data_IF_095558687865
#
_entry.id   IF_095558687865
#
_cell.length_a   1.000
_cell.length_b   1.000
_cell.length_c   1.000
_cell.angle_alpha   90.00
_cell.angle_beta   90.00
_cell.angle_gamma   90.00
#
_symmetry.space_group_name_H-M   'P 1'
#
loop_
_entity.id
_entity.type
_entity.pdbx_description
1 polymer ?
#
# COMPACT_ATOMS: atom_id res chain seq x y z
N UNK A 1 -26.26 2.99 -24.24
CA UNK A 1 -25.29 1.85 -24.36
C UNK A 1 -25.81 1.53 -23.01
N UNK A 2 -26.50 0.37 -22.52
CA UNK A 2 -27.06 0.28 -20.81
C UNK A 2 -25.92 -1.39 -20.77
N UNK A 3 -25.32 -1.34 -19.74
CA UNK A 3 -24.51 -2.11 -18.99
C UNK A 3 -25.10 -3.16 -18.36
N UNK A 4 -25.95 -4.00 -18.79
CA UNK A 4 -26.51 -5.25 -17.67
C UNK A 4 -25.56 -5.51 -16.30
N UNK A 5 -27.04 -5.25 -15.26
CA UNK A 5 -26.80 -5.89 -13.74
C UNK A 5 -26.80 -6.75 -13.25
N UNK A 6 -25.90 -8.15 -14.51
CA UNK A 6 -25.92 -9.22 -14.54
C UNK A 6 -24.29 -10.17 -13.18
N UNK A 7 -23.68 -9.27 -13.23
CA UNK A 7 -22.10 -9.61 -12.32
C UNK A 7 -22.57 -9.83 -10.77
N UNK A 8 -23.53 -9.16 -10.48
CA UNK A 8 -23.44 -9.11 -8.79
C UNK A 8 -24.22 -10.04 -7.95
N UNK A 9 -25.57 -10.81 -8.98
CA UNK A 9 -26.05 -11.71 -8.54
C UNK A 9 -25.55 -13.07 -7.97
N UNK A 10 -24.28 -13.52 -8.90
CA UNK A 10 -23.54 -14.68 -8.76
C UNK A 10 -22.60 -15.16 -7.37
N UNK A 11 -21.97 -13.80 -7.07
CA UNK A 11 -21.63 -14.10 -5.82
C UNK A 11 -22.44 -13.78 -4.50
N UNK A 12 -23.50 -13.52 -4.92
CA UNK A 12 -24.59 -14.14 -3.44
C UNK A 12 -24.91 -15.28 -3.39
N UNK A 13 -25.48 -15.83 -4.34
CA UNK A 13 -25.99 -17.30 -4.62
C UNK A 13 -24.51 -18.50 -4.31
N UNK A 14 -23.37 -17.95 -4.30
CA UNK A 14 -22.41 -18.76 -3.77
C UNK A 14 -22.14 -18.57 -1.48
N UNK A 15 -22.55 -17.70 -1.26
CA UNK A 15 -23.14 -17.61 -0.06
C UNK A 15 -23.25 -18.28 1.24
N UNK A 16 -24.29 -19.06 0.63
CA UNK A 16 -24.83 -19.72 1.30
C UNK A 16 -24.28 -21.50 1.41
N UNK A 17 -23.03 -21.57 0.54
CA UNK A 17 -22.54 -23.08 0.38
C UNK A 17 -21.08 -22.89 1.18
N UNK A 18 -20.73 -21.87 1.68
CA UNK A 18 -19.39 -21.37 1.87
C UNK A 18 -19.32 -21.51 3.81
N UNK A 19 -20.43 -21.51 4.41
CA UNK A 19 -20.86 -21.51 5.63
C UNK A 19 -20.56 -23.64 5.91
N UNK A 20 -20.46 -24.09 4.80
CA UNK A 20 -20.03 -25.45 5.46
C UNK A 20 -18.85 -25.72 5.44
N UNK A 21 -17.51 -24.56 5.03
CA UNK A 21 -16.19 -24.73 4.82
C UNK A 21 -15.44 -23.97 5.93
N UNK A 22 -16.11 -23.43 6.91
CA UNK A 22 -15.58 -22.61 8.30
C UNK A 22 -15.58 -23.00 8.72
N UNK A 23 -15.69 -24.97 9.34
CA UNK A 23 -15.12 -25.81 10.15
C UNK A 23 -13.60 -26.69 9.29
N UNK A 24 -13.41 -26.48 8.05
CA UNK A 24 -11.97 -27.24 7.93
C UNK A 24 -11.31 -25.68 7.92
N UNK A 25 -10.99 -24.47 8.14
CA UNK A 25 -9.82 -23.61 8.49
C UNK A 25 -9.72 -23.34 9.81
N UNK A 26 -10.40 -24.20 11.05
CA UNK A 26 -9.77 -24.72 12.22
C UNK A 26 -8.57 -25.77 12.19
N UNK A 27 -7.44 -25.54 11.80
CA UNK A 27 -6.39 -26.52 12.03
C UNK A 27 -4.96 -26.14 11.33
N UNK A 28 -4.37 -25.18 11.12
CA UNK A 28 -3.67 -25.25 10.42
C UNK A 28 -2.15 -25.53 11.48
N UNK A 29 -2.48 -26.29 12.04
CA UNK A 29 -0.63 -27.21 12.25
C UNK A 29 -0.14 -27.04 11.06
N UNK A 30 0.58 -25.95 11.11
CA UNK A 30 1.93 -25.89 9.60
C UNK A 30 2.61 -26.27 10.88
N UNK A 31 3.06 -27.73 10.12
CA UNK A 31 4.24 -28.34 10.06
C UNK A 31 5.34 -27.53 9.35
N UNK A 32 6.19 -26.66 9.66
CA UNK A 32 6.58 -25.45 9.13
C UNK A 32 8.60 -25.67 9.63
N UNK A 33 9.21 -26.68 9.19
CA UNK A 33 10.80 -27.02 9.24
C UNK A 33 11.35 -25.70 9.11
N UNK A 34 10.56 -24.37 8.84
CA UNK A 34 11.21 -23.01 8.57
C UNK A 34 11.09 -22.20 9.91
N UNK A 35 11.52 -22.16 10.68
CA UNK A 35 11.22 -20.78 12.34
C UNK A 35 11.19 -19.86 11.82
N UNK A 36 11.29 -19.29 10.14
CA UNK A 36 11.03 -18.18 9.99
C UNK A 36 9.63 -18.11 8.99
N UNK A 37 8.63 -16.98 9.47
CA UNK A 37 7.26 -16.91 8.41
C UNK A 37 7.78 -16.37 7.07
N UNK A 38 6.69 -17.09 6.07
CA UNK A 38 6.95 -16.81 4.78
C UNK A 38 6.83 -15.03 5.34
N UNK A 39 7.48 -14.22 3.80
CA UNK A 39 7.10 -13.41 3.44
C UNK A 39 6.29 -11.99 3.66
N UNK A 40 4.69 -12.64 3.08
CA UNK A 40 3.75 -12.21 3.25
C UNK A 40 3.41 -12.15 4.86
N UNK A 41 3.38 -13.00 5.44
CA UNK A 41 3.15 -13.51 6.84
C UNK A 41 3.84 -12.16 7.35
N UNK A 42 5.16 -11.81 7.68
CA UNK A 42 5.59 -10.57 8.25
C UNK A 42 5.02 -9.42 7.90
N UNK A 43 4.09 -9.07 7.55
CA UNK A 43 3.48 -7.82 7.03
C UNK A 43 2.90 -7.77 8.08
N UNK A 44 2.31 -8.83 9.00
CA UNK A 44 1.55 -8.69 10.17
C UNK A 44 2.01 -8.09 11.42
N UNK A 45 3.27 -7.73 11.36
CA UNK A 45 4.50 -7.75 12.82
C UNK A 45 3.83 -6.11 12.92
N UNK A 46 3.71 -5.88 14.48
CA UNK A 46 3.30 -4.59 14.90
C UNK A 46 4.82 -3.74 14.96
N UNK A 47 5.55 -3.97 14.90
CA UNK A 47 6.98 -3.60 15.35
C UNK A 47 8.32 -3.43 14.08
N UNK A 48 7.16 -2.74 13.34
CA UNK A 48 8.18 -2.55 11.79
C UNK A 48 8.24 -1.23 11.07
N UNK A 49 9.68 -0.84 11.21
CA UNK A 49 9.89 0.53 11.02
C UNK A 49 9.43 1.59 10.38
N UNK A 50 9.14 2.51 10.87
CA UNK A 50 8.78 3.58 9.73
C UNK A 50 9.09 4.08 8.45
N UNK A 51 8.61 4.21 7.38
CA UNK A 51 8.85 4.59 6.14
C UNK A 51 9.61 5.70 6.31
N UNK A 52 9.81 6.61 6.90
CA UNK A 52 10.00 8.23 7.18
C UNK A 52 10.70 8.17 8.03
N UNK A 53 11.64 8.84 8.08
CA UNK A 53 12.64 9.88 9.23
C UNK A 53 12.37 10.86 9.15
N UNK A 54 11.48 11.64 10.21
CA UNK A 54 11.40 12.61 10.55
C UNK A 54 12.63 13.71 11.15
N UNK A 55 13.74 13.30 11.30
CA UNK A 55 15.08 14.01 11.43
C UNK A 55 16.14 14.57 9.77
N UNK A 56 15.48 13.76 9.42
CA UNK A 56 16.07 13.70 7.87
C UNK A 56 14.83 14.52 7.04
N UNK A 57 13.60 14.63 7.44
CA UNK A 57 12.67 14.92 6.15
C UNK A 57 12.49 14.03 5.54
N UNK A 58 12.93 13.40 5.42
CA UNK A 58 13.02 11.95 4.15
C UNK A 58 12.15 10.08 4.43
N UNK A 59 11.95 9.83 3.29
CA UNK A 59 11.52 8.66 2.97
C UNK A 59 12.08 7.80 2.23
N UNK A 60 12.52 6.85 2.95
CA UNK A 60 13.05 5.53 2.11
C UNK A 60 13.24 4.48 2.10
N UNK A 61 12.70 3.56 1.29
CA UNK A 61 12.25 2.24 0.89
C UNK A 61 12.84 1.60 -0.30
N UNK A 62 13.11 0.45 0.07
CA UNK A 62 13.54 -0.25 -1.38
C UNK A 62 13.19 -1.48 -1.60
N UNK A 63 12.64 -2.12 -2.60
CA UNK A 63 12.48 -3.20 -3.02
C UNK A 63 12.30 -4.01 -2.13
N UNK A 64 11.24 -4.95 -1.26
CA UNK A 64 11.16 -6.15 -0.72
C UNK A 64 11.84 -5.44 0.96
N UNK A 65 11.88 -4.10 0.89
CA UNK A 65 11.73 -4.19 2.49
C UNK A 65 10.29 -3.65 2.93
N UNK A 66 10.19 -3.94 4.71
CA UNK A 66 8.78 -3.89 4.73
C UNK A 66 9.08 -2.63 6.09
N UNK A 67 7.74 -1.60 5.42
CA UNK A 67 7.97 -0.71 6.47
C UNK A 67 6.67 -0.18 6.60
N UNK A 68 6.47 0.64 8.33
CA UNK A 68 5.15 1.21 7.91
C UNK A 68 5.08 2.60 7.69
N UNK A 69 3.49 2.56 7.19
CA UNK A 69 3.19 3.88 6.78
C UNK A 69 2.41 4.35 6.92
N UNK A 70 2.19 3.90 8.78
CA UNK A 70 0.98 4.72 9.64
C UNK A 70 -0.09 3.83 9.82
N UNK A 71 -1.48 4.19 10.11
CA UNK A 71 -2.00 3.14 10.86
C UNK A 71 -3.66 3.83 10.35
N UNK A 72 -3.92 2.36 10.77
CA UNK A 72 -5.71 2.22 10.05
C UNK A 72 -6.28 1.79 11.88
N UNK A 73 -7.14 2.58 12.38
CA UNK A 73 -8.11 2.39 13.62
C UNK A 73 -6.98 1.54 14.16
N UNK A 74 -6.07 2.19 14.28
CA UNK A 74 -4.71 1.96 15.46
C UNK A 74 -4.28 0.39 15.39
N UNK A 75 -4.38 -0.44 13.78
CA UNK A 75 -3.99 -0.70 13.08
C UNK A 75 -2.67 -0.62 12.40
N UNK A 76 -1.23 -0.98 12.22
CA UNK A 76 -0.07 -0.44 11.16
C UNK A 76 -0.23 -1.17 10.04
N UNK A 77 -0.26 0.17 9.37
CA UNK A 77 -0.18 -0.11 7.56
C UNK A 77 1.15 -0.17 7.37
N UNK A 78 1.55 -1.71 7.14
CA UNK A 78 2.54 -1.96 6.28
C UNK A 78 2.89 -2.66 5.15
N UNK A 79 3.45 -2.15 4.84
CA UNK A 79 3.99 -2.17 2.74
C UNK A 79 5.15 -2.60 2.69
N UNK A 80 5.11 -3.32 1.12
CA UNK A 80 6.58 -3.61 0.72
C UNK A 80 6.40 -3.85 -0.59
N UNK A 81 7.21 -3.81 -1.48
CA UNK A 81 7.10 -4.13 -3.20
C UNK A 81 7.62 -5.10 -3.10
N UNK A 82 7.12 -5.70 -4.49
CA UNK A 82 7.66 -6.87 -4.80
C UNK A 82 7.65 -6.46 -6.50
N UNK A 83 7.80 -7.79 -7.48
CA UNK A 83 7.67 -7.47 -8.87
C UNK A 83 6.23 -7.17 -9.19
N UNK A 84 5.02 -7.49 -8.89
CA UNK A 84 3.89 -6.77 -9.06
C UNK A 84 3.31 -6.24 -8.46
N UNK A 85 4.33 -5.08 -7.53
CA UNK A 85 3.61 -3.62 -6.82
C UNK A 85 3.66 -3.75 -5.50
N UNK A 86 3.18 -3.03 -4.98
CA UNK A 86 3.17 -2.82 -3.19
C UNK A 86 1.61 -3.74 -3.10
N UNK A 87 2.34 -4.35 -1.94
CA UNK A 87 1.74 -5.28 -0.87
C UNK A 87 1.25 -4.66 0.32
N UNK A 88 0.29 -5.26 0.80
CA UNK A 88 0.39 -4.58 2.42
C UNK A 88 -0.34 -5.38 3.27
N UNK A 89 -0.77 -5.33 4.43
CA UNK A 89 -0.97 -5.97 5.59
C UNK A 89 -2.85 -5.87 5.66
N UNK A 90 -3.17 -5.10 4.93
CA UNK A 90 -4.97 -5.02 4.65
C UNK A 90 -5.18 -5.70 3.28
N UNK A 91 -4.52 -5.72 2.08
CA UNK A 91 -4.63 -6.47 0.94
C UNK A 91 -3.45 -6.14 0.01
N UNK A 92 -3.52 -7.40 -0.18
CA UNK A 92 -2.82 -8.12 -0.93
C UNK A 92 -2.84 -8.91 -2.29
N UNK A 93 -2.57 -8.71 -3.64
CA UNK A 93 -3.10 -9.24 -4.79
C UNK A 93 -3.34 -10.74 -4.74
N UNK A 94 -4.54 -11.17 -5.35
CA UNK A 94 -4.56 -12.24 -5.36
C UNK A 94 -4.01 -12.75 -6.76
N UNK A 95 -3.32 -13.59 -6.82
CA UNK A 95 -2.25 -13.38 -8.77
C UNK A 95 -3.57 -15.24 -9.66
N UNK A 96 -4.29 -14.72 -10.27
CA UNK A 96 -4.70 -15.76 -11.40
C UNK A 96 -4.08 -16.89 -11.93
N UNK A 97 -2.50 -16.58 -11.83
CA UNK A 97 -1.68 -17.87 -12.36
C UNK A 97 -1.36 -18.66 -11.20
N UNK A 98 -1.23 -18.43 -10.48
CA UNK A 98 -0.95 -19.24 -8.65
C UNK A 98 -1.93 -20.12 -8.49
N UNK A 99 -2.12 -21.38 -8.35
CA UNK A 99 -3.26 -22.26 -7.49
C UNK A 99 -3.76 -21.50 -6.44
N UNK A 100 -4.93 -21.37 -6.58
CA UNK A 100 -5.78 -20.77 -5.45
C UNK A 100 -5.61 -21.08 -3.98
N UNK A 101 -5.05 -22.53 -3.92
CA UNK A 101 -4.73 -22.89 -2.64
C UNK A 101 -3.41 -22.64 -2.55
N UNK A 102 -2.22 -21.52 -3.33
CA UNK A 102 -1.13 -20.92 -2.79
C UNK A 102 -0.99 -20.42 -1.45
N UNK A 103 -0.09 -20.27 -0.79
CA UNK A 103 0.09 -19.36 0.65
C UNK A 103 -0.56 -17.96 0.16
N UNK A 104 0.82 -17.69 -0.91
CA UNK A 104 -0.20 -16.14 -1.41
C UNK A 104 -1.73 -16.00 -1.25
N UNK A 105 -2.33 -16.73 -2.15
CA UNK A 105 -3.47 -16.76 -2.36
C UNK A 105 -4.34 -16.66 -1.05
N UNK A 106 -3.93 -17.53 -0.52
CA UNK A 106 -4.97 -17.91 1.05
C UNK A 106 -4.39 -16.67 1.96
N UNK A 107 -3.58 -16.57 2.02
CA UNK A 107 -3.00 -15.18 3.43
C UNK A 107 -3.43 -13.91 2.28
N UNK A 108 -3.79 -13.63 1.17
CA UNK A 108 -4.80 -13.22 0.42
C UNK A 108 -6.23 -12.50 1.09
N UNK A 109 -6.41 -14.09 0.98
CA UNK A 109 -8.62 -14.21 1.41
C UNK A 109 -8.35 -14.27 3.27
N UNK A 110 -7.32 -14.74 3.70
CA UNK A 110 -7.34 -14.39 5.35
C UNK A 110 -7.60 -12.90 5.20
N UNK A 111 -6.90 -11.79 4.91
CA UNK A 111 -6.53 -10.77 4.73
C UNK A 111 -8.40 -9.77 4.45
N UNK A 112 -8.77 -10.64 3.67
CA UNK A 112 -9.84 -10.15 2.77
C UNK A 112 -11.33 -10.39 4.06
N UNK A 113 -11.28 -11.14 5.09
CA UNK A 113 -11.88 -11.87 6.16
C UNK A 113 -11.51 -10.90 7.19
N UNK A 114 -10.68 -11.06 7.86
CA UNK A 114 -9.63 -10.54 8.90
C UNK A 114 -10.53 -8.72 8.89
N UNK A 115 -10.35 -7.90 8.23
CA UNK A 115 -10.05 -6.39 8.44
C UNK A 115 -12.11 -6.04 7.87
N UNK A 116 -12.43 -5.20 8.42
CA UNK A 116 -14.05 -4.62 7.50
C UNK A 116 -13.71 -3.81 5.90
N UNK A 117 -15.01 -3.68 5.80
CA UNK A 117 -14.70 -2.93 3.92
C UNK A 117 -14.41 -1.31 4.46
N UNK A 118 -14.83 -0.95 5.26
CA UNK A 118 -14.27 0.79 5.94
C UNK A 118 -12.67 0.62 6.12
N UNK A 119 -12.00 -0.44 7.09
CA UNK A 119 -10.38 -0.42 7.46
C UNK A 119 -9.89 -0.65 6.05
N UNK A 120 -10.65 -1.71 5.34
CA UNK A 120 -9.76 -1.86 3.26
C UNK A 120 -9.69 -0.11 3.08
N UNK A 121 -10.72 0.38 2.98
CA UNK A 121 -10.80 1.68 1.76
C UNK A 121 -9.56 2.44 2.14
N UNK A 122 -9.74 2.32 3.79
CA UNK A 122 -8.65 3.82 4.52
C UNK A 122 -7.39 2.75 3.91
N UNK A 123 -7.06 2.14 4.39
CA UNK A 123 -5.85 1.36 4.17
C UNK A 123 -5.61 1.83 2.72
N UNK A 124 -6.46 0.86 1.72
CA UNK A 124 -6.19 1.86 0.35
C UNK A 124 -6.16 2.84 -0.17
N UNK A 125 -6.64 3.86 0.49
CA UNK A 125 -6.25 5.18 -0.12
C UNK A 125 -5.24 5.60 0.65
N UNK A 126 -4.81 5.16 1.39
CA UNK A 126 -3.12 5.83 2.15
C UNK A 126 -2.30 4.86 1.36
N UNK A 127 -2.46 3.46 0.94
CA UNK A 127 -1.57 3.19 -0.09
C UNK A 127 -1.63 3.71 -1.45
N UNK A 128 -2.56 3.78 -2.04
CA UNK A 128 -2.35 4.32 -3.75
C UNK A 128 -1.74 5.77 -3.06
N UNK A 129 -2.00 6.44 -2.48
CA UNK A 129 -1.21 7.61 -2.44
C UNK A 129 0.24 7.40 -1.77
N UNK A 130 0.56 6.66 -1.22
CA UNK A 130 2.19 6.15 -0.98
C UNK A 130 2.75 5.64 -2.20
N UNK A 131 1.51 4.77 -2.95
CA UNK A 131 2.18 4.30 -4.18
C UNK A 131 2.71 5.28 -5.57
N UNK A 132 1.71 6.65 -5.54
CA UNK A 132 2.06 7.46 -6.53
C UNK A 132 3.42 8.26 -6.08
N UNK A 133 3.03 8.41 -5.01
CA UNK A 133 4.55 9.10 -4.41
C UNK A 133 6.06 8.72 -4.80
N UNK A 134 5.79 7.00 -4.84
CA UNK A 134 6.99 5.96 -4.65
C UNK A 134 7.50 5.87 -6.31
N UNK A 135 6.28 6.18 -7.01
CA UNK A 135 6.19 6.02 -8.82
C UNK A 135 6.72 7.41 -9.39
N UNK A 136 6.53 8.33 -8.78
CA UNK A 136 6.94 9.79 -9.04
C UNK A 136 8.40 9.61 -8.37
N UNK A 137 8.95 9.05 -7.62
CA UNK A 137 10.48 8.71 -7.02
C UNK A 137 11.40 8.34 -7.69
N UNK A 138 10.89 7.12 -8.48
CA UNK A 138 11.27 6.13 -9.12
C UNK A 138 11.17 6.93 -10.76
N UNK A 139 10.14 7.76 -11.14
CA UNK A 139 10.33 8.52 -12.42
C UNK A 139 9.50 7.43 -12.97
N UNK A 140 8.83 6.68 -13.06
CA UNK A 140 7.68 6.04 -13.72
C UNK A 140 6.69 6.92 -13.80
N UNK A 141 6.68 7.95 -13.20
CA UNK A 141 5.22 9.12 -13.74
C UNK A 141 5.90 10.37 -13.31
N UNK A 142 5.55 11.36 -13.94
CA UNK A 142 5.98 13.00 -13.49
C UNK A 142 5.32 13.14 -12.58
N UNK A 143 5.65 14.79 -11.47
CA UNK A 143 5.20 14.77 -11.24
C UNK A 143 4.04 15.90 -11.51
N UNK A 144 3.66 16.28 -12.44
CA UNK A 144 2.36 17.07 -13.13
C UNK A 144 1.53 15.87 -13.48
N UNK A 145 1.22 14.68 -13.95
CA UNK A 145 1.02 13.43 -13.93
C UNK A 145 0.11 12.86 -12.88
N UNK A 146 1.35 12.87 -11.64
CA UNK A 146 0.89 12.95 -10.23
C UNK A 146 0.28 13.87 -9.42
N UNK A 147 -0.14 14.92 -9.85
CA UNK A 147 -1.18 16.31 -9.38
C UNK A 147 -1.96 16.31 -10.38
N UNK A 148 -2.52 15.86 -11.80
CA UNK A 148 -3.31 15.93 -12.22
C UNK A 148 -4.11 14.57 -12.12
N UNK A 149 -3.41 13.26 -11.11
CA UNK A 149 -4.27 12.04 -10.87
C UNK A 149 -5.65 12.51 -10.01
N UNK A 150 -6.54 11.96 -10.79
CA UNK A 150 -7.58 12.00 -9.50
C UNK A 150 -8.13 10.60 -9.09
N UNK A 151 -7.24 10.26 -7.52
CA UNK A 151 -7.62 9.17 -7.09
C UNK A 151 -9.11 8.76 -5.87
N UNK A 152 -9.51 9.92 -6.57
CA UNK A 152 -11.59 9.85 -5.94
C UNK A 152 -11.21 10.39 -5.24
N UNK A 153 -12.70 10.82 -4.66
CA UNK A 153 -13.55 11.41 -3.50
C UNK A 153 -13.01 10.30 -2.34
N UNK A 154 -12.67 11.05 -1.05
CA UNK A 154 -12.48 10.64 0.14
C UNK A 154 -10.68 9.83 0.17
N UNK A 155 -10.05 10.16 -0.97
CA UNK A 155 -8.49 10.32 -0.51
C UNK A 155 -7.74 11.32 0.36
N UNK A 156 -6.77 10.70 1.06
CA UNK A 156 -6.12 11.75 1.51
C UNK A 156 -5.41 13.00 0.81
N UNK A 157 -5.36 13.80 1.43
CA UNK A 157 -4.54 14.82 0.98
C UNK A 157 -2.89 14.37 0.65
N UNK A 158 -2.28 15.04 -0.11
CA UNK A 158 -0.87 14.83 -0.29
C UNK A 158 -0.47 15.11 0.86
N UNK A 159 -0.89 16.53 1.36
CA UNK A 159 -0.10 17.19 2.62
C UNK A 159 -0.46 16.62 4.11
N UNK A 160 -1.61 15.56 4.29
CA UNK A 160 -1.84 15.43 5.30
C UNK A 160 -1.28 13.94 5.39
N UNK A 161 -1.30 13.25 4.32
CA UNK A 161 -0.61 11.45 3.75
C UNK A 161 0.98 11.70 4.93
N UNK A 162 1.66 12.96 3.90
CA UNK A 162 2.92 13.48 4.54
C UNK A 162 3.16 13.74 5.98
N UNK A 163 2.24 14.73 6.33
CA UNK A 163 2.21 15.28 7.62
C UNK A 163 2.09 13.62 8.75
N UNK A 164 0.97 12.74 8.19
CA UNK A 164 0.62 11.61 9.00
C UNK A 164 2.17 10.92 8.99
N UNK A 165 2.87 10.43 7.81
CA UNK A 165 4.47 9.82 8.02
C UNK A 165 5.39 10.47 8.85
N UNK A 166 5.12 11.92 9.37
CA UNK A 166 6.28 12.70 10.10
C UNK A 166 6.87 13.65 9.18
N UNK A 167 6.32 13.93 7.99
CA UNK A 167 7.03 14.85 7.02
C UNK A 167 6.70 16.27 7.68
N UNK A 168 7.42 16.89 7.81
CA UNK A 168 7.08 18.60 7.74
C UNK A 168 7.37 19.08 6.49
N UNK A 169 6.28 19.36 5.96
CA UNK A 169 5.73 19.59 4.72
C UNK A 169 6.00 20.94 4.35
N UNK A 170 6.40 21.97 4.99
CA UNK A 170 6.67 23.03 5.42
C UNK A 170 7.89 23.60 4.78
N UNK A 171 8.72 22.56 4.12
CA UNK A 171 10.44 22.34 4.10
C UNK A 171 10.46 21.68 3.24
N UNK A 172 11.44 21.35 2.36
CA UNK A 172 11.99 20.36 1.04
C UNK A 172 12.12 18.83 2.15
N UNK A 173 11.49 17.60 1.43
CA UNK A 173 11.43 16.73 1.82
C UNK A 173 11.78 15.48 0.69
N UNK A 174 12.88 14.53 1.26
CA UNK A 174 13.47 13.50 -0.09
C UNK A 174 12.77 12.26 0.02
N UNK A 175 12.66 12.11 -1.28
CA UNK A 175 11.77 10.83 -0.99
C UNK A 175 13.11 9.48 -2.29
N UNK A 176 13.55 8.41 -1.18
CA UNK A 176 14.60 8.16 -2.47
C UNK A 176 15.95 8.93 -2.97
N UNK A 177 16.81 9.62 -2.28
CA UNK A 177 17.20 10.63 -2.93
C UNK A 177 16.93 11.79 -3.87
N UNK A 178 15.47 11.79 -4.19
CA UNK A 178 14.81 12.81 -4.77
C UNK A 178 14.32 13.70 -3.86
N UNK A 179 14.29 15.01 -3.84
CA UNK A 179 13.60 15.71 -3.47
C UNK A 179 12.42 16.93 -3.75
N UNK A 180 11.58 17.00 -3.08
CA UNK A 180 10.33 17.95 -3.45
C UNK A 180 10.23 18.50 -2.46
N UNK A 181 9.06 19.44 -2.70
CA UNK A 181 8.47 20.59 -2.09
C UNK A 181 6.76 20.47 -2.57
N UNK A 182 5.80 20.50 -0.74
CA UNK A 182 4.30 21.05 -1.30
C UNK A 182 4.48 22.48 -1.36
N UNK A 183 3.64 23.16 -2.61
CA UNK A 183 3.10 24.62 -2.73
C UNK A 183 2.26 24.86 -1.49
N UNK A 184 1.51 26.42 -1.43
CA UNK A 184 0.41 26.43 -0.74
C UNK A 184 -0.57 26.21 -1.00
N UNK A 185 -1.26 25.16 -2.32
CA UNK A 185 -1.90 24.61 -2.83
C UNK A 185 -1.94 22.98 -2.54
N UNK A 186 -0.52 22.30 -1.90
CA UNK A 186 -0.45 21.15 -1.57
C UNK A 186 -0.28 20.57 -3.54
N UNK A 187 0.15 21.42 -4.01
CA UNK A 187 0.64 20.68 -5.42
C UNK A 187 2.17 20.25 -4.97
N UNK A 188 2.37 18.94 -5.54
CA UNK A 188 3.87 18.82 -5.69
C UNK A 188 4.50 18.85 -6.50
N UNK A 189 6.12 19.35 -6.16
CA UNK A 189 7.09 19.72 -7.08
C UNK A 189 8.16 19.29 -6.95
N UNK A 190 9.12 18.66 -7.96
CA UNK A 190 10.60 18.20 -7.78
C UNK A 190 11.63 19.13 -8.16
N UNK A 191 12.42 19.63 -6.85
CA UNK A 191 13.27 20.05 -6.39
C UNK A 191 14.83 19.55 -7.63
N UNK A 192 15.41 20.13 -8.76
CA UNK A 192 16.47 19.77 -9.54
C UNK A 192 17.34 19.66 -8.73
N UNK A 193 18.03 18.60 -8.87
CA UNK A 193 19.37 18.30 -8.35
C UNK A 193 20.41 18.98 -9.09
N UNK A 194 20.95 20.00 -7.76
CA UNK A 194 22.05 21.39 -8.37
C UNK A 194 23.01 20.35 -10.09
N UNK A 195 23.83 19.57 -9.55
CA UNK A 195 24.13 18.73 -10.57
C UNK A 195 23.27 18.51 -12.01
N UNK A 196 22.22 19.28 -12.01
CA UNK A 196 21.62 19.55 -13.45
C UNK A 196 21.36 20.56 -14.13
N UNK A 197 21.84 21.85 -13.24
CA UNK A 197 21.68 23.38 -13.40
C UNK A 197 23.44 23.25 -14.06
N UNK A 198 24.31 22.85 -14.43
CA UNK A 198 25.86 22.94 -14.90
C UNK A 198 25.83 22.50 -16.89
N UNK A 199 24.76 22.12 -17.39
CA UNK A 199 24.77 21.82 -18.72
C UNK A 199 23.99 23.07 -19.46
N UNK A 200 24.11 24.40 -19.69
CA UNK A 200 23.81 25.44 -20.20
C UNK A 200 24.65 26.06 -20.39
#
# INVERSE_FOLDING_TARGET
>A
MKINDLTFARVIANNNRLQSNSQQYETLQINKISKQPPKWEQLLSTDLPNVADPNSNSINIKEGEMKNIGTVDGIPLNIFFDSYGMNTNFSTAIHRDDPVNSDRNRFAFLLLDKYTTAQRAKADSLSDRFQMLYSVAKGDISVKQYNETDLGSGVVSTAEFLTSLGIDVSKPFSFNNKSFVLDSEGSLHALLQSSQLSLQ
#
